data_IF_139845993205
#
_entry.id   IF_139845993205
#
_cell.length_a   1.000
_cell.length_b   1.000
_cell.length_c   1.000
_cell.angle_alpha   90.00
_cell.angle_beta   90.00
_cell.angle_gamma   90.00
#
_symmetry.space_group_name_H-M   'P 1'
#
loop_
_entity.id
_entity.type
_entity.pdbx_description
1 polymer ?
#
# COMPACT_ATOMS: atom_id res chain seq x y z
N UNK A 1 -24.33 -1.80 -16.10
CA UNK A 1 -24.28 -1.02 -16.85
C UNK A 1 -24.13 -1.73 -18.53
N UNK A 2 -22.86 -2.94 -18.83
CA UNK A 2 -22.69 -3.42 -20.11
C UNK A 2 -24.06 -4.41 -20.83
N UNK A 3 -25.14 -4.91 -19.99
CA UNK A 3 -26.38 -5.35 -20.46
C UNK A 3 -27.10 -4.41 -20.71
N UNK A 4 -27.21 -3.01 -20.16
CA UNK A 4 -28.13 -1.74 -20.11
C UNK A 4 -27.36 -1.15 -21.56
N UNK A 5 -25.99 -0.87 -21.81
CA UNK A 5 -25.47 -0.71 -22.94
C UNK A 5 -26.36 -0.97 -23.88
N UNK A 6 -26.03 -2.35 -24.06
CA UNK A 6 -26.26 -3.49 -25.23
C UNK A 6 -27.66 -2.81 -25.41
N UNK A 7 -28.82 -3.18 -24.83
CA UNK A 7 -29.58 -3.26 -25.09
C UNK A 7 -30.48 -2.12 -25.64
N UNK A 8 -29.96 -1.10 -25.01
CA UNK A 8 -29.97 0.64 -25.48
C UNK A 8 -29.06 0.68 -26.97
N UNK A 9 -28.22 0.15 -27.32
CA UNK A 9 -27.70 0.14 -28.80
C UNK A 9 -28.94 -1.19 -29.83
N UNK A 10 -29.20 -2.24 -29.07
CA UNK A 10 -29.81 -3.08 -30.18
C UNK A 10 -31.42 -2.33 -30.27
N UNK A 11 -31.98 -1.36 -29.13
CA UNK A 11 -33.19 -0.37 -29.61
C UNK A 11 -32.57 0.87 -30.98
N UNK A 12 -31.79 1.22 -30.43
CA UNK A 12 -31.11 2.50 -31.42
C UNK A 12 -31.06 1.95 -32.74
N UNK A 13 -30.75 0.44 -32.94
CA UNK A 13 -29.86 -0.18 -34.32
C UNK A 13 -31.42 -0.92 -34.74
N UNK A 14 -32.87 -0.38 -33.99
CA UNK A 14 -34.36 -1.49 -34.57
C UNK A 14 -33.87 -2.78 -34.39
N UNK A 15 -33.11 -3.73 -33.49
CA UNK A 15 -33.13 -4.93 -33.43
C UNK A 15 -33.57 -5.60 -32.90
N UNK A 16 -34.04 -5.03 -31.72
CA UNK A 16 -35.48 -5.32 -31.16
C UNK A 16 -36.66 -5.54 -31.82
N UNK A 17 -36.95 -4.83 -32.37
CA UNK A 17 -38.29 -4.92 -33.30
C UNK A 17 -38.19 -6.34 -33.94
N UNK A 18 -37.43 -7.07 -34.17
CA UNK A 18 -37.33 -8.36 -34.82
C UNK A 18 -37.89 -9.46 -33.91
N UNK A 19 -37.49 -8.66 -32.54
CA UNK A 19 -38.49 -9.76 -31.54
C UNK A 19 -39.64 -9.75 -31.48
N UNK A 20 -40.08 -8.24 -31.58
CA UNK A 20 -41.45 -8.20 -31.66
C UNK A 20 -42.42 -8.62 -32.47
N UNK A 21 -41.90 -8.22 -34.15
CA UNK A 21 -42.35 -8.73 -35.04
C UNK A 21 -42.45 -10.74 -34.97
N UNK A 22 -41.38 -10.97 -34.54
CA UNK A 22 -42.03 -12.60 -34.36
C UNK A 22 -42.53 -13.08 -32.90
N UNK A 23 -43.60 -12.14 -32.70
CA UNK A 23 -44.51 -12.11 -31.52
C UNK A 23 -43.99 -13.02 -30.14
N UNK A 24 -43.00 -12.90 -29.56
CA UNK A 24 -42.63 -12.45 -28.54
C UNK A 24 -43.02 -11.13 -28.02
N UNK A 25 -43.55 -11.58 -26.32
CA UNK A 25 -43.67 -10.44 -25.33
C UNK A 25 -42.58 -10.19 -24.78
N UNK A 26 -42.58 -9.15 -24.78
CA UNK A 26 -41.90 -7.90 -23.96
C UNK A 26 -41.34 -8.71 -22.55
N UNK A 27 -42.40 -8.95 -21.41
CA UNK A 27 -42.36 -9.84 -20.58
C UNK A 27 -41.63 -10.93 -20.69
N UNK A 28 -41.41 -11.89 -21.64
CA UNK A 28 -40.72 -13.24 -22.05
C UNK A 28 -39.19 -12.81 -22.10
N UNK A 29 -39.49 -11.57 -23.26
CA UNK A 29 -37.62 -11.04 -23.58
C UNK A 29 -36.81 -10.88 -21.57
N UNK A 30 -37.99 -9.36 -21.02
CA UNK A 30 -36.92 -9.39 -19.72
C UNK A 30 -37.04 -10.08 -18.87
N UNK A 31 -37.45 -11.36 -18.66
CA UNK A 31 -37.61 -12.63 -18.25
C UNK A 31 -36.37 -13.71 -18.13
N UNK A 32 -36.08 -13.72 -19.67
CA UNK A 32 -34.74 -14.22 -20.01
C UNK A 32 -32.94 -13.17 -19.15
N UNK A 33 -33.43 -11.96 -19.37
CA UNK A 33 -32.72 -10.79 -19.37
C UNK A 33 -32.04 -10.94 -17.27
N UNK A 34 -33.28 -10.72 -17.11
CA UNK A 34 -33.28 -10.97 -15.39
C UNK A 34 -32.37 -12.37 -14.96
N UNK A 35 -32.99 -13.25 -15.22
CA UNK A 35 -32.40 -14.48 -15.12
C UNK A 35 -31.24 -15.30 -15.53
N UNK A 36 -30.68 -14.57 -16.49
CA UNK A 36 -29.11 -14.13 -16.66
C UNK A 36 -28.70 -13.10 -15.68
N UNK A 37 -28.91 -12.02 -15.88
CA UNK A 37 -28.27 -11.08 -14.22
C UNK A 37 -28.33 -11.48 -13.50
N UNK A 38 -29.27 -12.16 -12.86
CA UNK A 38 -29.56 -12.96 -11.42
C UNK A 38 -28.13 -14.03 -11.39
N UNK A 39 -27.88 -15.08 -12.26
CA UNK A 39 -26.57 -15.72 -12.36
C UNK A 39 -25.47 -14.97 -12.23
N UNK A 40 -25.31 -13.85 -12.99
CA UNK A 40 -24.30 -13.19 -12.65
C UNK A 40 -24.05 -12.52 -11.88
N UNK A 41 -25.07 -11.80 -10.65
CA UNK A 41 -25.39 -11.42 -9.54
C UNK A 41 -24.59 -12.21 -7.91
N UNK A 42 -24.94 -14.04 -8.38
CA UNK A 42 -24.51 -14.38 -7.58
C UNK A 42 -23.10 -14.82 -7.94
N UNK A 43 -22.68 -15.14 -8.87
CA UNK A 43 -21.23 -15.45 -9.17
C UNK A 43 -20.64 -14.33 -8.96
N UNK A 44 -20.94 -12.99 -9.00
CA UNK A 44 -19.96 -11.87 -8.53
C UNK A 44 -20.40 -12.03 -6.98
N UNK A 45 -21.20 -12.26 -6.25
CA UNK A 45 -21.01 -12.36 -4.73
C UNK A 45 -20.62 -13.24 -4.29
N UNK A 46 -20.28 -14.29 -4.55
CA UNK A 46 -19.31 -15.37 -4.42
C UNK A 46 -18.02 -15.13 -4.43
N UNK A 47 -17.78 -14.57 -5.71
CA UNK A 47 -16.41 -13.94 -5.91
C UNK A 47 -15.66 -12.89 -4.74
N UNK A 48 -16.61 -11.88 -4.43
CA UNK A 48 -16.54 -10.81 -3.49
C UNK A 48 -16.38 -11.35 -2.45
N UNK A 49 -16.88 -12.73 -1.54
CA UNK A 49 -16.74 -12.77 -0.57
C UNK A 49 -15.87 -13.49 -0.27
N UNK A 50 -15.77 -14.51 -1.24
CA UNK A 50 -14.11 -15.30 -0.76
C UNK A 50 -13.09 -15.04 -1.43
N UNK A 51 -13.44 -14.62 -3.18
CA UNK A 51 -11.75 -14.36 -3.72
C UNK A 51 -11.21 -12.99 -3.07
N UNK A 52 -12.05 -12.19 -3.01
CA UNK A 52 -11.46 -10.88 -2.44
C UNK A 52 -10.80 -10.97 -1.45
N UNK A 53 -11.39 -11.26 -0.88
CA UNK A 53 -10.57 -11.26 0.92
C UNK A 53 -9.23 -12.24 0.58
N UNK A 54 -9.41 -12.99 0.60
CA UNK A 54 -8.32 -14.32 0.51
C UNK A 54 -7.22 -13.47 -0.79
N UNK A 55 -7.39 -13.00 -2.19
CA UNK A 55 -6.32 -12.55 -2.39
C UNK A 55 -5.23 -11.05 -2.32
N UNK A 56 -6.31 -10.67 -1.36
CA UNK A 56 -6.19 -9.08 -0.91
C UNK A 56 -5.17 -9.39 0.69
N UNK A 57 -5.48 -10.52 1.41
CA UNK A 57 -3.95 -11.03 2.38
C UNK A 57 -3.12 -11.46 1.71
N UNK A 58 -3.35 -12.31 0.89
CA UNK A 58 -1.98 -13.01 0.01
C UNK A 58 -1.06 -11.99 -0.24
N UNK A 59 -1.67 -11.01 -1.59
CA UNK A 59 -1.11 -9.64 -1.56
C UNK A 59 -0.35 -8.61 -0.63
N UNK A 60 -0.58 -8.58 0.51
CA UNK A 60 -0.26 -7.91 1.94
C UNK A 60 0.59 -8.56 2.40
N UNK A 61 0.35 -10.30 2.72
CA UNK A 61 1.65 -11.25 3.42
C UNK A 61 2.49 -10.66 2.45
N UNK A 62 2.34 -10.62 0.87
CA UNK A 62 3.85 -10.91 0.25
C UNK A 62 4.66 -9.08 0.11
N UNK A 63 3.42 -8.09 0.47
CA UNK A 63 4.27 -6.79 1.02
C UNK A 63 4.58 -6.57 2.22
N UNK A 64 4.20 -7.43 3.58
CA UNK A 64 4.46 -7.84 4.57
C UNK A 64 6.27 -8.31 4.15
N UNK A 65 6.23 -9.21 3.85
CA UNK A 65 7.37 -10.31 3.31
C UNK A 65 8.55 -9.17 2.82
N UNK A 66 8.47 -8.53 1.68
CA UNK A 66 9.37 -7.37 1.11
C UNK A 66 9.06 -5.96 2.05
N UNK A 67 9.14 -6.55 3.00
CA UNK A 67 9.03 -4.62 3.48
C UNK A 67 9.87 -3.51 3.61
N UNK A 68 11.48 -4.11 3.44
CA UNK A 68 12.27 -3.39 3.77
C UNK A 68 13.14 -3.30 2.53
N UNK A 69 13.15 -4.17 1.38
CA UNK A 69 13.53 -4.18 -0.03
C UNK A 69 12.98 -2.50 -0.74
N UNK A 70 11.81 -2.61 -0.41
CA UNK A 70 11.07 -1.44 -1.20
C UNK A 70 11.12 0.19 0.07
N UNK A 71 11.91 0.40 0.98
CA UNK A 71 12.54 1.66 1.46
C UNK A 71 12.92 2.66 0.57
N UNK A 72 14.43 1.99 0.13
CA UNK A 72 15.16 3.03 -0.68
C UNK A 72 14.14 3.31 -1.97
N UNK A 73 13.38 3.01 -2.58
CA UNK A 73 12.42 3.07 -3.74
C UNK A 73 11.17 4.15 -3.11
N UNK A 74 10.84 3.76 -2.05
CA UNK A 74 9.67 4.58 -1.04
C UNK A 74 10.21 6.35 -0.90
N UNK A 75 11.82 6.31 -0.71
CA UNK A 75 12.20 8.16 -0.39
C UNK A 75 11.95 8.99 -1.56
N UNK A 76 10.96 9.45 -1.17
CA UNK A 76 10.96 10.79 -2.11
C UNK A 76 11.52 12.31 -1.34
N UNK A 77 12.90 12.46 -2.46
CA UNK A 77 13.33 13.84 -1.78
C UNK A 77 12.02 15.16 -0.99
N UNK A 78 12.70 15.64 -0.59
CA UNK A 78 11.32 16.79 0.01
C UNK A 78 10.06 16.48 0.79
N UNK A 79 10.29 15.49 1.38
CA UNK A 79 9.19 14.65 1.63
C UNK A 79 9.09 13.75 3.05
N UNK A 80 8.48 14.15 3.63
CA UNK A 80 8.33 13.39 4.90
C UNK A 80 8.29 11.89 4.87
N UNK A 81 8.67 11.03 4.84
CA UNK A 81 8.48 9.39 5.16
C UNK A 81 8.05 9.20 6.44
N UNK A 82 6.77 8.41 6.70
CA UNK A 82 6.51 7.79 7.55
C UNK A 82 5.72 6.58 7.32
N UNK A 83 6.09 5.85 6.63
CA UNK A 83 5.72 4.34 6.19
C UNK A 83 5.65 3.49 7.26
N UNK A 84 6.93 3.65 8.09
CA UNK A 84 7.40 2.71 8.99
C UNK A 84 6.96 3.04 10.44
N UNK A 85 6.30 1.96 10.93
CA UNK A 85 6.24 2.22 12.46
C UNK A 85 6.97 3.20 13.22
N UNK A 86 7.09 3.88 14.04
CA UNK A 86 8.48 4.46 14.75
C UNK A 86 9.44 5.37 14.29
N UNK A 87 9.30 5.05 12.62
CA UNK A 87 10.36 5.60 12.40
C UNK A 87 10.03 7.15 11.19
N UNK A 88 10.43 8.20 10.87
CA UNK A 88 10.23 9.17 10.07
C UNK A 88 11.28 9.72 9.76
N UNK A 89 11.81 9.41 8.16
CA UNK A 89 12.64 9.93 7.47
C UNK A 89 11.99 10.81 6.68
N UNK A 90 12.96 11.98 6.93
CA UNK A 90 13.20 13.32 5.65
C UNK A 90 14.86 12.63 4.80
N UNK A 91 14.26 13.31 3.68
CA UNK A 91 15.64 13.37 2.66
C UNK A 91 15.52 14.50 1.80
N UNK A 92 17.01 15.71 1.95
CA UNK A 92 16.46 16.92 0.83
C UNK A 92 17.20 16.42 -0.61
N UNK A 93 17.41 15.44 -0.56
CA UNK A 93 18.33 15.18 -2.26
C UNK A 93 18.79 13.98 -2.32
N UNK A 94 18.34 13.07 -3.28
CA UNK A 94 18.33 11.86 -3.79
C UNK A 94 19.17 12.07 -4.89
N UNK A 95 20.76 11.52 -5.31
CA UNK A 95 21.37 11.77 -6.21
C UNK A 95 21.38 10.23 -7.03
N UNK A 96 21.87 10.06 -8.82
CA UNK A 96 21.81 9.54 -9.34
C UNK A 96 22.02 8.13 -8.80
N UNK A 97 23.25 8.10 -8.01
CA UNK A 97 24.36 6.81 -7.40
C UNK A 97 22.95 6.65 -6.09
N UNK A 98 22.14 6.41 -5.92
CA UNK A 98 21.25 6.09 -4.67
C UNK A 98 21.80 6.45 -3.45
N UNK A 99 22.85 7.84 -3.69
CA UNK A 99 22.66 8.51 -2.35
C UNK A 99 22.42 9.49 -1.75
N UNK A 100 21.99 9.52 -0.32
CA UNK A 100 20.67 10.34 0.38
C UNK A 100 22.07 11.46 0.75
N UNK A 101 21.45 13.22 0.78
CA UNK A 101 21.98 14.00 1.50
C UNK A 101 20.75 14.55 2.36
N UNK A 102 21.43 15.36 2.87
CA UNK A 102 20.74 16.29 4.63
C UNK A 102 19.65 15.05 4.80
N UNK A 103 20.29 13.83 5.90
CA UNK A 103 19.09 12.93 5.93
C UNK A 103 18.62 13.51 7.48
N UNK A 104 17.47 13.57 7.46
CA UNK A 104 17.09 13.25 9.06
C UNK A 104 15.89 12.46 9.17
N UNK A 105 16.43 11.78 10.39
CA UNK A 105 15.39 10.61 10.97
C UNK A 105 15.47 10.35 12.42
N UNK A 106 13.74 10.70 12.42
CA UNK A 106 12.95 10.48 13.77
C UNK A 106 12.50 9.06 14.21
N UNK A 107 13.40 8.56 15.59
CA UNK A 107 12.94 7.29 15.78
C UNK A 107 12.50 7.00 16.81
N UNK A 108 10.91 7.18 17.20
CA UNK A 108 10.63 6.87 18.77
C UNK A 108 10.41 5.54 19.36
N UNK A 109 11.04 5.60 20.45
CA UNK A 109 10.90 4.39 20.99
C UNK A 109 9.75 4.41 21.88
N UNK A 110 9.32 5.15 22.82
CA UNK A 110 8.00 4.99 23.48
C UNK A 110 7.63 6.77 23.30
N UNK A 111 6.54 6.39 24.01
CA UNK A 111 5.86 8.42 24.34
C UNK A 111 6.73 9.58 24.85
N UNK A 112 7.60 9.14 25.12
CA UNK A 112 8.66 10.17 26.30
C UNK A 112 10.14 9.94 25.51
N UNK A 113 10.51 8.76 24.74
CA UNK A 113 12.25 8.65 24.57
C UNK A 113 11.95 8.70 22.93
N UNK A 114 12.90 9.25 22.27
CA UNK A 114 12.93 9.68 20.60
C UNK A 114 14.26 10.25 20.48
N UNK A 115 14.48 9.48 19.27
CA UNK A 115 16.34 9.87 18.78
C UNK A 115 15.95 10.26 17.39
N UNK A 116 16.66 11.46 17.22
CA UNK A 116 17.19 12.64 15.58
C UNK A 116 18.02 12.45 15.67
N UNK A 117 18.17 11.35 14.73
CA UNK A 117 19.66 11.71 13.93
C UNK A 117 19.64 12.66 12.99
N UNK A 118 20.78 13.36 12.48
CA UNK A 118 20.95 14.03 11.34
C UNK A 118 21.95 13.40 11.00
N UNK A 119 22.38 13.19 9.35
CA UNK A 119 23.47 12.80 8.74
C UNK A 119 23.72 13.49 7.18
N UNK A 120 24.70 14.19 6.97
CA UNK A 120 25.19 14.77 5.76
C UNK A 120 24.86 13.78 4.29
N UNK A 121 25.44 12.33 4.89
CA UNK A 121 24.95 11.94 3.39
C UNK A 121 24.80 10.17 4.28
N UNK A 122 24.05 9.74 3.41
CA UNK A 122 23.45 8.43 3.58
C UNK A 122 23.40 7.33 2.20
N UNK A 123 23.48 5.81 2.54
CA UNK A 123 23.33 5.05 1.40
C UNK A 123 22.35 3.86 2.14
N UNK A 124 21.24 3.06 1.19
CA UNK A 124 21.24 2.07 1.33
C UNK A 124 21.82 0.67 1.44
N UNK A 125 22.16 -0.12 2.37
CA UNK A 125 22.90 -1.58 2.10
C UNK A 125 21.93 -2.44 2.47
N UNK A 126 22.27 -3.77 1.71
CA UNK A 126 21.86 -4.83 1.87
C UNK A 126 23.07 -6.06 2.38
N UNK A 127 22.70 -6.72 3.49
CA UNK A 127 23.57 -8.01 3.73
C UNK A 127 22.84 -8.80 4.53
N UNK A 128 22.99 -10.17 4.03
CA UNK A 128 22.06 -11.27 4.61
C UNK A 128 20.86 -11.03 5.17
N UNK A 129 19.81 -10.92 3.71
CA UNK A 129 18.41 -10.15 3.56
C UNK A 129 18.26 -9.03 5.10
N UNK A 130 19.49 -8.27 5.68
CA UNK A 130 19.12 -7.25 6.01
C UNK A 130 19.34 -5.88 5.33
N UNK A 131 18.19 -4.96 6.08
CA UNK A 131 18.46 -3.86 5.23
C UNK A 131 19.21 -2.72 6.29
N UNK A 132 20.17 -2.25 5.40
CA UNK A 132 20.73 -1.16 6.96
C UNK A 132 20.66 0.51 6.20
N UNK A 133 20.77 1.30 6.55
CA UNK A 133 21.08 2.55 6.21
C UNK A 133 21.83 3.14 7.35
N UNK A 134 23.20 3.31 5.51
CA UNK A 134 24.27 4.09 6.45
C UNK A 134 24.59 5.17 6.53
N UNK A 135 25.04 5.94 7.28
CA UNK A 135 25.08 7.17 7.38
C UNK A 135 25.84 7.93 8.31
N UNK A 136 26.69 8.89 7.41
CA UNK A 136 28.06 9.32 7.31
C UNK A 136 27.83 10.96 7.73
N UNK A 137 28.87 11.01 8.87
CA UNK A 137 29.20 12.87 9.40
C UNK A 137 27.78 13.69 10.10
N UNK A 138 27.74 13.12 10.62
CA UNK A 138 26.25 13.41 11.53
C UNK A 138 26.32 13.50 12.73
N UNK A 139 25.33 13.81 13.60
CA UNK A 139 24.97 14.32 15.05
C UNK A 139 23.50 13.46 15.67
N UNK A 140 23.54 12.14 16.51
CA UNK A 140 22.33 11.78 17.63
C UNK A 140 22.27 13.02 18.51
N UNK A 141 20.70 12.96 18.29
CA UNK A 141 20.36 13.83 19.50
C UNK A 141 19.31 12.55 20.28
N UNK A 142 19.70 12.29 21.36
CA UNK A 142 18.93 11.65 22.36
C UNK A 142 18.12 11.77 23.36
N UNK A 143 16.43 11.89 23.12
CA UNK A 143 16.00 12.35 24.06
C UNK A 143 15.15 11.98 24.56
N UNK A 144 15.32 11.97 26.19
CA UNK A 144 15.13 11.08 27.42
C UNK A 144 14.70 11.67 28.59
N UNK A 145 13.46 11.74 28.56
CA UNK A 145 12.60 12.13 29.86
C UNK A 145 13.03 13.77 30.03
N UNK A 146 12.74 14.35 28.91
CA UNK A 146 13.55 15.47 28.83
C UNK A 146 14.62 16.61 28.84
N UNK A 147 15.55 15.09 29.23
CA UNK A 147 16.94 15.70 29.15
C UNK A 147 17.49 15.06 27.45
N UNK A 148 18.12 16.23 26.83
CA UNK A 148 18.85 15.73 25.62
C UNK A 148 20.45 15.31 25.92
N UNK A 149 20.83 14.62 24.78
CA UNK A 149 22.26 14.18 24.78
C UNK A 149 22.81 14.24 23.05
N UNK A 150 23.27 14.96 23.06
CA UNK A 150 24.09 14.67 21.36
C UNK A 150 25.69 14.31 21.58
N UNK A 151 25.21 13.40 20.60
CA UNK A 151 26.39 12.22 20.26
C UNK A 151 26.34 13.02 18.30
N UNK A 152 28.39 12.82 18.32
CA UNK A 152 28.60 13.50 17.01
C UNK A 152 29.39 12.37 16.58
N UNK A 153 28.91 11.85 15.05
CA UNK A 153 29.38 10.67 14.70
C UNK A 153 30.37 10.76 13.26
N UNK A 154 31.16 10.12 12.71
CA UNK A 154 31.53 9.75 11.33
C UNK A 154 30.99 9.23 10.28
N UNK A 155 30.82 8.14 11.03
CA UNK A 155 29.90 7.01 10.46
C UNK A 155 29.04 6.33 11.06
N UNK A 156 27.47 5.98 10.85
CA UNK A 156 27.02 4.89 11.67
C UNK A 156 25.74 4.31 10.61
N UNK A 157 24.99 3.01 11.24
CA UNK A 157 24.87 2.04 10.72
C UNK A 157 22.95 2.21 11.36
N UNK A 158 21.66 2.17 10.58
CA UNK A 158 20.53 1.79 11.47
C UNK A 158 20.10 0.34 10.79
N UNK A 159 19.77 -0.33 11.53
CA UNK A 159 19.24 -1.49 11.21
C UNK A 159 18.12 -1.41 10.66
N UNK A 160 16.84 -1.46 9.55
CA UNK A 160 16.10 -1.22 9.02
C UNK A 160 14.78 -2.93 9.42
N UNK A 161 15.24 -3.88 9.31
CA UNK A 161 14.70 -4.80 9.52
C UNK A 161 13.95 -5.05 10.83
N UNK A 162 14.35 -4.29 11.74
CA UNK A 162 13.53 -4.36 13.24
C UNK A 162 12.59 -3.27 13.08
N UNK A 163 12.25 -2.81 12.23
CA UNK A 163 11.06 -1.63 12.24
C UNK A 163 9.97 -2.45 11.23
N UNK A 164 8.54 -2.34 11.19
CA UNK A 164 7.63 -2.68 11.01
C UNK A 164 6.90 -1.71 10.10
N UNK A 165 6.44 -2.14 8.67
CA UNK A 165 5.59 -1.25 7.73
C UNK A 165 4.02 -1.03 8.87
N UNK A 166 3.43 0.53 8.94
CA UNK A 166 2.70 1.18 9.54
C UNK A 166 1.16 0.49 8.82
N UNK A 167 1.57 0.16 7.22
CA UNK A 167 -0.23 -0.38 6.29
C UNK A 167 -0.80 -1.19 6.32
N UNK A 168 0.04 -2.40 7.11
CA UNK A 168 -0.18 -3.72 7.39
C UNK A 168 -0.83 -4.61 8.66
N UNK A 169 -0.72 -3.19 9.90
CA UNK A 169 -1.23 -4.03 11.18
C UNK A 169 -2.21 -4.19 11.40
N UNK A 170 -3.58 -3.54 10.85
CA UNK A 170 -4.87 -3.53 10.90
C UNK A 170 -5.21 -4.12 9.13
N UNK A 171 -6.12 -5.08 9.42
CA UNK A 171 -7.22 -5.57 7.95
C UNK A 171 -7.87 -4.36 8.30
N UNK A 172 -8.01 -3.87 7.08
CA UNK A 172 -9.40 -2.80 6.31
C UNK A 172 -10.47 -4.00 6.54
N UNK A 173 -11.46 -3.11 6.38
CA UNK A 173 -12.86 -4.36 6.74
C UNK A 173 -13.31 -4.70 5.11
N UNK A 174 -12.56 -4.71 3.93
CA UNK A 174 -12.90 -5.41 2.73
C UNK A 174 -11.74 -6.38 2.93
N UNK A 175 -11.17 -6.54 4.02
CA UNK A 175 -10.15 -7.90 3.84
C UNK A 175 -10.30 -8.75 5.06
N UNK A 176 -12.06 -8.26 5.69
CA UNK A 176 -11.95 -9.42 6.92
C UNK A 176 -12.96 -10.57 6.03
N UNK A 177 -13.18 -11.40 6.33
CA UNK A 177 -14.06 -12.36 5.86
C UNK A 177 -15.17 -12.40 6.90
N UNK A 178 -16.20 -12.26 5.83
CA UNK A 178 -17.97 -12.36 6.77
C UNK A 178 -18.23 -13.47 7.34
N UNK A 179 -17.27 -14.39 7.57
CA UNK A 179 -17.38 -16.16 8.16
C UNK A 179 -15.78 -15.84 8.92
N UNK A 180 -16.09 -15.14 9.96
CA UNK A 180 -15.01 -15.80 11.28
C UNK A 180 -15.83 -15.45 12.46
#
# INVERSE_FOLDING_TARGET
>A
FAVFFTLVKYEDQNQILIFWSNGIKKSEFLNVIIKYSFIFLILQSITNIFLVPFTQDKARSFIRQSNVDFLPSLVKPKKFMDTVEKLTIYVDKKNDLDQFENIVIKDTYNNNDSRIIYAKTGFFYQLNDKNFLILNSGKILNINKGKTTVINFNKTQLNLSDYSSKTTKYPKLQEISVFV
#
